data_IF_005573993230
#
_entry.id   IF_005573993230
#
_cell.length_a   1.000
_cell.length_b   1.000
_cell.length_c   1.000
_cell.angle_alpha   90.00
_cell.angle_beta   90.00
_cell.angle_gamma   90.00
#
_symmetry.space_group_name_H-M   'P 1'
#
loop_
_entity.id
_entity.type
_entity.pdbx_description
1 polymer ?
#
# COMPACT_ATOMS: atom_id res chain seq x y z
N UNK A 1 8.09 -11.14 3.93
CA UNK A 1 9.12 -9.75 3.38
C UNK A 1 9.06 -9.55 2.04
N UNK A 2 8.49 -8.37 1.35
CA UNK A 2 7.87 -8.22 0.34
C UNK A 2 8.92 -7.79 -0.53
N UNK A 3 9.10 -7.99 -1.89
CA UNK A 3 10.03 -8.29 -3.31
C UNK A 3 10.56 -6.73 -3.75
N UNK A 4 11.18 -5.91 -3.04
CA UNK A 4 11.85 -4.88 -3.43
C UNK A 4 12.92 -4.99 -4.47
N UNK A 5 12.67 -5.22 -5.28
CA UNK A 5 13.81 -5.28 -6.57
C UNK A 5 13.35 -7.00 -7.23
N UNK A 6 12.89 -7.68 -7.03
CA UNK A 6 12.68 -8.79 -8.20
C UNK A 6 11.84 -8.32 -9.62
N UNK A 7 11.49 -7.27 -10.01
CA UNK A 7 11.04 -7.39 -11.39
C UNK A 7 11.79 -6.22 -12.07
N UNK A 8 13.09 -6.52 -12.30
CA UNK A 8 13.91 -6.07 -13.58
C UNK A 8 13.58 -6.48 -14.78
N UNK A 9 12.68 -5.99 -15.16
CA UNK A 9 12.49 -6.08 -16.43
C UNK A 9 13.33 -4.99 -17.70
N UNK A 10 14.07 -5.85 -18.61
CA UNK A 10 15.00 -5.05 -18.92
C UNK A 10 14.76 -3.31 -19.66
N UNK A 11 14.23 -2.42 -18.98
CA UNK A 11 14.53 -1.14 -19.69
C UNK A 11 15.67 -0.84 -20.56
N UNK A 12 15.02 -0.26 -22.12
CA UNK A 12 15.95 0.69 -23.03
C UNK A 12 15.78 1.96 -22.77
N UNK A 13 16.44 2.74 -22.59
CA UNK A 13 17.07 3.78 -22.08
C UNK A 13 17.42 4.69 -23.81
N UNK A 14 16.19 5.89 -24.11
CA UNK A 14 16.80 6.70 -24.90
C UNK A 14 16.76 8.11 -24.47
N UNK A 15 17.69 8.37 -24.99
CA UNK A 15 18.14 10.09 -24.52
C UNK A 15 17.70 11.42 -25.59
N UNK A 16 16.50 11.75 -24.44
CA UNK A 16 15.81 12.64 -25.39
C UNK A 16 16.32 14.14 -25.27
N UNK A 17 17.38 14.38 -24.30
CA UNK A 17 18.37 15.72 -24.10
C UNK A 17 18.96 15.37 -23.20
N UNK A 18 19.99 16.61 -22.42
CA UNK A 18 21.28 16.32 -21.33
C UNK A 18 20.32 15.68 -20.20
N UNK A 19 19.90 15.83 -19.85
CA UNK A 19 19.08 15.27 -18.33
C UNK A 19 17.79 14.73 -18.25
N UNK A 20 17.20 14.20 -19.98
CA UNK A 20 15.43 13.83 -19.92
C UNK A 20 16.44 12.36 -21.14
N UNK A 21 15.04 11.60 -20.46
CA UNK A 21 15.74 10.07 -20.76
C UNK A 21 13.98 9.66 -21.50
N UNK A 22 14.03 8.37 -21.99
CA UNK A 22 12.49 8.25 -21.99
C UNK A 22 13.14 6.12 -21.67
N UNK A 23 12.66 6.19 -20.74
CA UNK A 23 12.69 4.41 -20.19
C UNK A 23 11.52 3.59 -20.66
N UNK A 24 11.67 2.56 -21.78
CA UNK A 24 10.60 2.26 -22.40
C UNK A 24 11.50 0.52 -22.28
N UNK A 25 10.05 -0.20 -22.43
CA UNK A 25 9.71 -1.52 -22.03
C UNK A 25 8.49 -1.93 -22.92
N UNK A 26 8.51 -2.66 -24.92
CA UNK A 26 7.32 -2.80 -25.11
C UNK A 26 6.21 -1.55 -25.16
N UNK A 27 5.28 -1.47 -24.91
CA UNK A 27 4.76 -0.14 -25.25
C UNK A 27 4.53 0.71 -23.58
N UNK A 28 5.53 -0.15 -22.82
CA UNK A 28 5.76 1.22 -21.38
C UNK A 28 6.31 1.81 -21.98
N UNK A 29 6.52 3.03 -21.42
CA UNK A 29 7.46 4.39 -21.67
C UNK A 29 7.11 5.25 -20.72
N UNK A 30 8.27 5.78 -19.82
CA UNK A 30 8.52 6.33 -19.02
C UNK A 30 9.74 7.56 -19.01
N UNK A 31 9.18 9.12 -19.12
CA UNK A 31 9.95 9.98 -18.90
C UNK A 31 10.78 9.92 -18.18
N UNK A 32 11.92 10.19 -17.63
CA UNK A 32 12.96 10.44 -16.44
C UNK A 32 13.46 12.17 -16.62
N UNK A 33 13.19 12.36 -15.60
CA UNK A 33 14.61 13.82 -15.80
C UNK A 33 15.04 13.93 -14.62
N UNK A 34 16.44 13.59 -15.16
CA UNK A 34 17.90 13.59 -13.97
C UNK A 34 18.10 14.34 -12.98
N UNK A 35 17.88 15.57 -13.77
CA UNK A 35 18.15 17.02 -13.46
C UNK A 35 16.78 17.44 -12.31
N UNK A 36 15.86 17.15 -12.41
CA UNK A 36 14.57 17.27 -11.36
C UNK A 36 14.37 16.00 -10.41
N UNK A 37 15.29 15.18 -10.70
CA UNK A 37 14.65 14.06 -10.15
C UNK A 37 13.84 13.01 -9.95
N UNK A 38 13.35 13.62 -11.11
CA UNK A 38 11.66 12.97 -11.60
C UNK A 38 11.63 11.96 -12.40
N UNK A 39 10.21 11.41 -12.38
CA UNK A 39 9.83 10.42 -13.24
C UNK A 39 8.11 10.11 -13.59
N UNK A 40 8.28 9.59 -14.70
CA UNK A 40 6.42 10.27 -14.84
C UNK A 40 5.50 9.15 -14.30
N UNK A 41 6.34 8.31 -13.65
CA UNK A 41 5.72 6.74 -12.92
C UNK A 41 5.36 7.34 -11.51
N UNK A 42 5.77 8.72 -11.59
CA UNK A 42 5.87 9.46 -9.66
C UNK A 42 6.48 8.87 -8.67
N UNK A 43 7.07 7.49 -8.91
CA UNK A 43 7.24 6.87 -7.44
C UNK A 43 8.78 7.41 -6.75
N UNK A 44 9.63 8.42 -8.15
CA UNK A 44 10.69 9.25 -7.81
C UNK A 44 10.06 10.53 -6.55
N UNK A 45 9.13 10.89 -7.04
CA UNK A 45 8.68 11.82 -6.78
C UNK A 45 8.09 11.90 -5.34
N UNK A 46 7.38 10.82 -4.96
CA UNK A 46 6.89 10.66 -4.00
C UNK A 46 7.75 9.29 -2.72
N UNK A 47 8.69 8.81 -2.96
CA UNK A 47 10.13 7.87 -2.52
C UNK A 47 10.85 8.88 -2.33
N UNK A 48 11.44 9.53 -3.02
CA UNK A 48 13.23 10.85 -2.82
C UNK A 48 13.61 9.33 -3.39
N UNK A 49 13.46 8.33 -3.79
CA UNK A 49 14.74 7.27 -3.93
C UNK A 49 14.05 6.88 -5.59
N UNK A 50 15.27 6.48 -6.39
CA UNK A 50 15.11 6.19 -8.05
C UNK A 50 14.32 5.44 -7.84
N UNK A 51 12.79 5.60 -8.83
CA UNK A 51 12.75 4.29 -9.37
C UNK A 51 13.41 3.26 -10.05
N UNK A 52 12.52 2.37 -10.84
CA UNK A 52 13.51 1.08 -11.77
C UNK A 52 13.94 1.77 -13.04
N UNK A 53 12.83 2.64 -13.70
CA UNK A 53 13.40 3.82 -14.83
C UNK A 53 14.38 4.64 -14.63
N UNK A 54 14.48 5.38 -13.59
CA UNK A 54 15.05 6.32 -13.18
C UNK A 54 16.40 5.73 -12.97
N UNK A 55 16.28 4.46 -12.12
CA UNK A 55 17.77 3.32 -12.08
C UNK A 55 18.60 3.34 -14.06
N UNK A 56 18.07 2.60 -13.92
CA UNK A 56 18.34 2.08 -15.45
C UNK A 56 19.13 3.96 -16.37
N UNK A 57 18.51 5.30 -16.45
CA UNK A 57 18.48 5.96 -16.99
C UNK A 57 19.57 6.77 -16.29
N UNK A 58 20.10 6.45 -14.68
CA UNK A 58 21.11 6.87 -14.02
C UNK A 58 22.52 6.39 -14.73
N UNK A 59 21.94 4.50 -15.01
CA UNK A 59 22.86 3.82 -14.75
C UNK A 59 23.53 4.54 -16.29
N UNK A 60 23.04 4.31 -17.34
CA UNK A 60 22.81 4.80 -18.65
C UNK A 60 24.32 6.08 -18.85
N UNK A 61 23.60 6.31 -18.03
CA UNK A 61 24.90 8.28 -17.66
C UNK A 61 26.57 7.63 -17.44
N UNK A 62 26.87 6.34 -16.53
CA UNK A 62 27.42 5.87 -15.61
C UNK A 62 27.93 6.44 -14.71
N UNK A 63 26.69 7.29 -14.20
CA UNK A 63 26.81 8.08 -12.67
C UNK A 63 26.10 6.98 -11.80
N UNK A 64 26.67 7.41 -10.42
CA UNK A 64 26.35 6.50 -8.97
C UNK A 64 24.96 6.93 -8.62
N UNK A 65 24.07 5.67 -8.66
CA UNK A 65 22.89 5.79 -8.05
C UNK A 65 22.94 7.04 -6.64
N UNK A 66 23.66 6.53 -5.65
CA UNK A 66 23.53 7.19 -4.44
C UNK A 66 23.69 9.03 -4.73
N UNK A 67 23.87 9.36 -5.68
CA UNK A 67 24.21 10.80 -5.65
C UNK A 67 22.55 11.57 -6.01
N UNK A 68 21.59 10.65 -6.39
CA UNK A 68 20.49 10.96 -6.73
C UNK A 68 19.03 10.49 -5.79
N UNK A 69 19.56 9.77 -5.01
CA UNK A 69 18.55 9.19 -3.56
C UNK A 69 18.50 10.98 -2.77
N UNK A 70 17.46 10.99 -2.34
CA UNK A 70 17.37 12.34 -1.07
C UNK A 70 17.93 12.04 0.00
N UNK A 71 18.71 13.22 0.32
CA UNK A 71 19.41 13.89 1.45
C UNK A 71 18.79 13.10 2.87
N UNK A 72 17.51 12.86 3.02
CA UNK A 72 16.92 12.75 3.71
C UNK A 72 17.23 11.82 4.59
N UNK A 73 17.35 10.43 3.48
CA UNK A 73 17.79 8.58 3.64
C UNK A 73 19.18 8.77 3.60
N UNK A 74 20.16 9.90 4.01
CA UNK A 74 21.66 9.49 4.42
C UNK A 74 21.56 9.35 6.13
N UNK A 75 22.87 8.60 6.33
CA UNK A 75 23.25 8.13 7.43
C UNK A 75 23.36 9.52 8.26
N UNK A 76 23.72 10.41 7.73
CA UNK A 76 23.96 11.57 8.73
C UNK A 76 22.90 11.89 9.43
N UNK A 77 21.63 12.55 8.43
CA UNK A 77 20.64 13.01 8.76
C UNK A 77 19.46 11.67 9.70
N UNK A 78 19.89 10.78 9.49
CA UNK A 78 19.14 9.67 10.61
C UNK A 78 20.20 9.76 11.70
N UNK A 79 20.97 9.60 11.57
CA UNK A 79 22.13 9.86 13.08
C UNK A 79 21.55 11.44 13.66
N UNK A 80 21.24 12.36 12.93
CA UNK A 80 21.39 13.76 13.39
C UNK A 80 19.68 13.49 13.89
N UNK A 81 18.61 12.92 13.22
CA UNK A 81 17.35 12.95 13.80
C UNK A 81 16.91 12.60 15.25
N UNK A 82 17.89 11.12 15.26
CA UNK A 82 17.89 10.41 16.38
C UNK A 82 18.72 10.88 17.65
N UNK A 83 19.70 12.14 16.80
CA UNK A 83 20.83 12.29 18.13
C UNK A 83 20.52 12.49 19.64
N UNK A 84 18.56 12.91 19.65
CA UNK A 84 17.95 13.31 20.49
C UNK A 84 17.10 11.61 21.19
N UNK A 85 16.94 11.85 22.24
CA UNK A 85 16.19 10.66 22.89
C UNK A 85 14.70 11.22 22.60
N UNK A 86 13.76 10.43 21.83
CA UNK A 86 12.29 10.56 21.89
C UNK A 86 11.63 10.29 23.51
N UNK A 87 11.45 11.58 23.75
CA UNK A 87 10.49 11.71 25.01
C UNK A 87 9.47 11.14 25.13
N UNK A 88 9.09 10.17 26.38
CA UNK A 88 7.54 9.72 26.55
C UNK A 88 6.74 10.21 26.54
N UNK A 89 5.64 10.04 25.83
CA UNK A 89 4.41 10.96 25.95
C UNK A 89 3.56 10.17 26.76
N UNK A 90 2.80 10.88 27.73
CA UNK A 90 1.62 10.85 28.42
C UNK A 90 0.66 9.76 27.89
N UNK A 91 0.13 9.25 28.88
CA UNK A 91 -0.93 8.20 28.08
C UNK A 91 -2.38 9.07 27.73
N UNK A 92 -3.30 9.15 26.81
CA UNK A 92 -4.34 9.35 26.61
C UNK A 92 -5.08 10.22 27.64
N UNK A 93 -5.32 9.99 28.30
CA UNK A 93 -5.98 10.03 29.31
C UNK A 93 -5.87 11.87 30.21
N UNK A 94 -4.21 12.00 29.92
CA UNK A 94 -3.58 12.90 30.53
C UNK A 94 -3.41 13.96 29.09
N UNK A 95 -3.85 13.64 27.86
CA UNK A 95 -3.49 14.68 26.97
C UNK A 95 -4.59 15.79 27.04
N UNK A 96 -3.61 16.90 26.63
CA UNK A 96 -4.66 18.57 26.26
C UNK A 96 -6.01 17.99 25.49
N UNK A 97 -7.33 18.86 25.72
CA UNK A 97 -8.32 18.52 24.75
C UNK A 97 -8.12 19.47 23.76
N UNK A 98 -8.10 18.94 22.47
CA UNK A 98 -7.48 19.96 21.00
C UNK A 98 -9.29 20.95 20.96
N UNK A 99 -8.62 21.97 20.50
CA UNK A 99 -9.85 23.29 20.34
C UNK A 99 -9.86 23.02 18.90
N UNK A 100 -9.97 22.05 17.97
CA UNK A 100 -10.28 21.46 16.55
C UNK A 100 -11.40 21.24 16.40
N UNK A 101 -12.19 21.03 15.67
CA UNK A 101 -13.36 20.63 15.22
C UNK A 101 -12.79 19.08 15.05
N UNK A 102 -13.64 18.14 15.66
CA UNK A 102 -13.86 16.89 15.36
C UNK A 102 -14.04 16.44 13.95
N UNK A 103 -13.24 15.74 13.62
CA UNK A 103 -13.39 14.86 11.87
C UNK A 103 -15.13 14.51 12.09
N UNK A 104 -15.71 14.49 10.96
CA UNK A 104 -16.82 13.73 10.78
C UNK A 104 -16.43 12.48 10.14
N UNK A 105 -17.69 11.45 11.54
CA UNK A 105 -17.29 9.86 11.34
C UNK A 105 -17.38 10.08 9.26
N UNK A 106 -16.39 8.81 8.62
CA UNK A 106 -16.66 8.45 7.49
C UNK A 106 -18.54 8.39 7.60
N UNK A 107 -18.73 8.26 6.44
CA UNK A 107 -19.94 8.20 5.87
C UNK A 107 -20.18 6.58 5.92
N UNK A 108 -21.23 6.54 6.40
CA UNK A 108 -21.76 5.09 7.23
C UNK A 108 -21.99 4.38 5.29
N UNK A 109 -21.07 3.70 4.93
CA UNK A 109 -21.50 2.82 3.48
C UNK A 109 -21.90 1.52 3.72
N UNK A 110 -23.16 1.22 3.58
CA UNK A 110 -23.49 -0.31 3.43
C UNK A 110 -22.37 -0.77 2.57
N UNK A 111 -21.02 -1.52 3.35
CA UNK A 111 -20.47 -2.79 2.29
C UNK A 111 -21.36 -3.83 1.84
N UNK A 112 -21.13 -3.63 0.30
CA UNK A 112 -21.35 -5.16 -0.11
C UNK A 112 -21.52 -6.27 0.66
N UNK A 113 -22.58 -6.89 0.90
CA UNK A 113 -22.45 -8.12 1.58
C UNK A 113 -21.81 -9.09 1.12
N UNK A 114 -21.63 -10.30 1.67
CA UNK A 114 -21.00 -11.54 1.56
C UNK A 114 -21.73 -11.81 -0.03
N UNK A 115 -21.14 -11.83 -0.77
CA UNK A 115 -22.06 -12.72 -2.30
C UNK A 115 -22.11 -13.62 -1.55
N UNK A 116 -23.52 -14.00 -1.84
CA UNK A 116 -24.41 -15.55 -1.71
C UNK A 116 -23.84 -16.66 -2.44
N UNK A 117 -23.18 -17.52 -1.79
CA UNK A 117 -22.55 -18.48 -2.79
C UNK A 117 -23.63 -19.28 -3.27
N UNK A 118 -25.09 -19.31 -3.02
CA UNK A 118 -26.40 -20.01 -3.43
C UNK A 118 -26.66 -18.63 -4.74
N UNK A 119 -26.63 -19.20 -5.74
CA UNK A 119 -26.91 -18.68 -6.97
C UNK A 119 -29.12 -18.49 -6.98
N UNK A 120 -29.12 -17.34 -7.40
CA UNK A 120 -30.45 -17.04 -7.10
C UNK A 120 -31.04 -17.66 -8.30
N UNK A 121 -32.24 -19.20 -8.05
CA UNK A 121 -32.99 -20.05 -9.39
C UNK A 121 -33.52 -19.19 -10.56
N UNK A 122 -33.51 -19.37 -11.40
CA UNK A 122 -34.69 -18.75 -12.53
C UNK A 122 -35.67 -19.11 -12.20
N UNK A 123 -36.64 -18.34 -12.76
CA UNK A 123 -38.20 -18.61 -12.61
C UNK A 123 -38.51 -20.15 -13.24
N UNK A 124 -37.95 -20.62 -14.08
CA UNK A 124 -37.68 -21.96 -14.87
C UNK A 124 -37.67 -23.35 -14.13
N UNK A 125 -36.82 -22.67 -13.16
CA UNK A 125 -36.33 -24.03 -12.17
C UNK A 125 -36.96 -24.17 -11.71
N UNK A 126 -37.46 -25.97 -11.77
CA UNK A 126 -38.54 -27.01 -11.06
C UNK A 126 -38.27 -27.30 -9.43
N UNK A 127 -38.94 -26.60 -8.22
CA UNK A 127 -38.87 -27.11 -6.73
C UNK A 127 -38.74 -28.54 -6.32
N UNK A 128 -37.56 -29.20 -7.04
CA UNK A 128 -37.65 -30.71 -6.06
C UNK A 128 -37.85 -30.58 -4.44
N UNK A 129 -39.09 -31.32 -4.22
CA UNK A 129 -39.13 -31.28 -2.98
C UNK A 129 -38.20 -32.27 -2.05
N UNK A 130 -37.21 -31.30 -1.33
CA UNK A 130 -36.27 -32.11 -0.64
C UNK A 130 -36.91 -32.53 1.03
N UNK A 131 -36.91 -33.94 1.25
CA UNK A 131 -37.22 -34.39 2.70
C UNK A 131 -36.82 -33.13 3.49
N UNK A 132 -38.44 -32.98 4.65
CA UNK A 132 -38.36 -32.12 5.56
C UNK A 132 -38.27 -33.30 6.69
N UNK A 133 -36.92 -33.77 6.93
CA UNK A 133 -36.38 -34.12 8.31
C UNK A 133 -35.04 -32.98 8.73
N UNK A 134 -35.46 -31.68 9.04
CA UNK A 134 -34.29 -31.26 9.75
C UNK A 134 -34.85 -30.93 11.20
N UNK A 135 -34.59 -31.42 11.99
CA UNK A 135 -34.49 -31.52 13.68
C UNK A 135 -34.00 -29.99 14.03
N UNK A 136 -35.55 -28.95 14.44
CA UNK A 136 -35.17 -27.53 15.01
C UNK A 136 -34.22 -27.65 15.74
N UNK A 137 -32.64 -27.38 16.56
CA UNK A 137 -31.99 -26.88 17.53
C UNK A 137 -31.97 -25.32 17.83
N UNK A 138 -33.15 -25.51 19.18
CA UNK A 138 -33.38 -24.49 19.70
C UNK A 138 -32.25 -23.43 20.88
N UNK A 139 -31.32 -23.03 20.16
CA UNK A 139 -30.30 -22.26 20.85
C UNK A 139 -30.98 -21.39 22.20
N UNK A 140 -31.05 -21.85 22.96
CA UNK A 140 -32.13 -21.34 24.56
C UNK A 140 -30.87 -21.92 25.52
N UNK A 141 -29.73 -21.50 26.17
CA UNK A 141 -29.28 -21.89 27.02
C UNK A 141 -27.83 -22.43 27.27
N UNK A 142 -27.03 -21.78 26.06
CA UNK A 142 -25.34 -22.27 26.24
C UNK A 142 -24.75 -21.43 26.02
N UNK A 143 -24.20 -21.34 27.73
CA UNK A 143 -22.86 -20.88 28.46
C UNK A 143 -21.94 -21.51 27.78
N UNK A 144 -20.72 -20.78 26.74
CA UNK A 144 -19.96 -20.92 26.56
C UNK A 144 -18.59 -21.03 27.49
N UNK A 145 -18.73 -22.22 28.67
CA UNK A 145 -17.46 -22.16 29.49
C UNK A 145 -16.22 -22.61 28.37
N UNK A 146 -15.22 -21.55 28.89
CA UNK A 146 -14.02 -22.05 28.48
C UNK A 146 -13.09 -22.53 29.22
N UNK A 147 -12.32 -23.85 28.88
CA UNK A 147 -11.55 -24.40 29.62
C UNK A 147 -10.58 -23.89 29.78
N UNK A 148 -9.72 -23.06 28.99
CA UNK A 148 -8.21 -22.72 29.08
C UNK A 148 -8.10 -21.05 28.78
N UNK A 149 -8.70 -20.31 29.49
CA UNK A 149 -8.03 -19.24 30.35
C UNK A 149 -7.06 -18.99 31.36
N UNK A 150 -6.34 -19.19 30.85
CA UNK A 150 -4.99 -18.85 32.24
C UNK A 150 -5.26 -17.51 32.77
#
# INVERSE_FOLDING_TARGET
MNKFGMDLRNWNVNPGGPYIFEARNGFEGYVVNLQRKVCSCRLWDISGIPCVHAQFAILFTGQDLVQFICEWFSVDRFKAIYANNILPVNGRNLWPRTTYTKPLPPLAIRMQGRPTLKSKRHVTESQEKYSQNKMKVTGIGRTVQHKNCL
#
